data_IF_825178873774
#
_entry.id   IF_825178873774
#
_cell.length_a   1.000
_cell.length_b   1.000
_cell.length_c   1.000
_cell.angle_alpha   90.00
_cell.angle_beta   90.00
_cell.angle_gamma   90.00
#
_symmetry.space_group_name_H-M   'P 1'
#
loop_
_entity.id
_entity.type
_entity.pdbx_description
1 polymer ?
#
# COMPACT_ATOMS: atom_id res chain seq x y z
N UNK A 1 7.50 -92.25 1.84
CA UNK A 1 8.97 -92.21 1.08
C UNK A 1 8.82 -90.78 0.48
N UNK A 2 10.17 -90.40 0.72
CA UNK A 2 10.67 -89.05 0.44
C UNK A 2 10.21 -88.97 -0.89
N UNK A 3 10.50 -88.04 -1.73
CA UNK A 3 11.55 -86.58 -2.02
C UNK A 3 11.24 -85.70 -2.77
N UNK A 4 11.78 -84.21 -2.36
CA UNK A 4 11.94 -82.64 -3.07
C UNK A 4 11.56 -82.71 -4.42
N UNK A 5 11.52 -81.43 -4.47
CA UNK A 5 11.67 -80.02 -4.93
C UNK A 5 11.62 -79.67 -6.36
N UNK A 6 11.36 -78.74 -6.71
CA UNK A 6 11.53 -77.12 -6.43
C UNK A 6 10.33 -75.98 -6.74
N UNK A 7 10.05 -74.85 -5.66
CA UNK A 7 9.39 -73.77 -5.71
C UNK A 7 10.30 -72.78 -5.54
N UNK A 8 10.29 -72.45 -6.44
CA UNK A 8 11.21 -70.59 -6.75
C UNK A 8 10.24 -69.73 -6.65
N UNK A 9 10.37 -69.65 -5.07
CA UNK A 9 9.54 -67.97 -4.18
C UNK A 9 10.13 -66.66 -4.96
N UNK A 10 9.62 -65.74 -5.77
CA UNK A 10 10.07 -64.88 -5.88
C UNK A 10 10.00 -63.69 -4.79
N UNK A 11 10.87 -63.52 -4.12
CA UNK A 11 11.13 -62.68 -2.80
C UNK A 11 10.88 -61.18 -3.72
N UNK A 12 9.56 -60.86 -3.74
CA UNK A 12 9.50 -59.47 -4.26
C UNK A 12 9.55 -58.50 -2.95
N UNK A 13 10.73 -57.75 -2.22
CA UNK A 13 11.41 -56.90 -1.51
C UNK A 13 10.44 -56.00 -1.89
N UNK A 14 9.16 -55.27 -0.95
CA UNK A 14 8.40 -54.28 -1.24
C UNK A 14 9.48 -53.07 -0.42
N UNK A 15 10.04 -52.44 -0.91
CA UNK A 15 10.79 -51.30 -0.26
C UNK A 15 9.85 -50.00 0.18
N UNK A 16 9.30 -50.56 1.55
CA UNK A 16 8.29 -49.43 1.90
C UNK A 16 9.17 -47.62 2.06
N UNK A 17 9.13 -46.98 0.78
CA UNK A 17 9.27 -45.64 1.21
C UNK A 17 8.75 -45.11 2.37
N UNK A 18 9.25 -44.85 3.14
CA UNK A 18 9.53 -44.49 4.24
C UNK A 18 10.19 -42.56 4.27
N UNK A 19 9.46 -41.93 2.88
CA UNK A 19 9.59 -40.51 3.34
C UNK A 19 8.94 -40.27 4.27
N UNK A 20 9.48 -38.76 4.79
CA UNK A 20 9.14 -38.10 6.34
C UNK A 20 7.34 -37.49 5.56
N UNK A 21 5.67 -38.16 5.97
CA UNK A 21 5.11 -37.52 5.59
C UNK A 21 4.92 -36.03 6.05
N UNK A 22 5.12 -34.84 5.10
CA UNK A 22 4.85 -34.05 6.52
C UNK A 22 3.00 -34.01 6.50
N UNK A 23 2.89 -33.94 7.97
CA UNK A 23 1.92 -33.65 8.89
C UNK A 23 1.21 -32.02 8.19
N UNK A 24 0.21 -32.26 7.27
CA UNK A 24 -0.68 -30.96 6.55
C UNK A 24 -0.92 -30.61 8.27
N UNK A 25 -0.40 -29.75 8.88
CA UNK A 25 -0.63 -29.09 10.03
C UNK A 25 -2.43 -28.09 10.12
N UNK A 26 -3.58 -29.15 10.19
CA UNK A 26 -5.25 -28.72 9.89
C UNK A 26 -5.84 -27.64 10.61
N UNK A 27 -4.53 -26.85 11.22
CA UNK A 27 -4.98 -25.68 12.27
C UNK A 27 -4.10 -24.49 12.07
N UNK A 28 -3.08 -24.48 10.74
CA UNK A 28 -2.52 -23.54 10.08
C UNK A 28 -2.79 -22.33 9.75
N UNK A 29 -2.64 -21.54 10.89
CA UNK A 29 -3.02 -20.25 9.97
C UNK A 29 -3.00 -19.20 8.50
N UNK A 30 -3.97 -19.25 8.02
CA UNK A 30 -4.33 -19.51 6.62
C UNK A 30 -4.40 -17.91 6.38
N UNK A 31 -3.58 -17.23 5.23
CA UNK A 31 -3.80 -15.79 5.23
C UNK A 31 -3.75 -15.91 3.44
N UNK A 32 -5.26 -15.09 3.23
CA UNK A 32 -4.97 -14.77 1.49
C UNK A 32 -4.65 -13.27 1.01
N UNK A 33 -4.68 -13.28 0.04
CA UNK A 33 -4.12 -11.57 -0.76
C UNK A 33 -4.72 -11.57 -1.98
N UNK A 34 -5.70 -10.61 -2.32
CA UNK A 34 -5.94 -10.30 -3.61
C UNK A 34 -5.82 -9.05 -3.77
N UNK A 35 -4.94 -8.93 -5.12
CA UNK A 35 -4.02 -7.79 -5.66
C UNK A 35 -5.07 -6.66 -6.60
N UNK A 36 -5.39 -5.46 -6.72
CA UNK A 36 -5.83 -4.89 -8.41
C UNK A 36 -4.70 -5.14 -9.27
N UNK A 37 -3.16 -5.07 -9.60
CA UNK A 37 -2.36 -5.27 -10.02
C UNK A 37 -1.70 -6.23 -9.25
N UNK A 38 0.10 -6.25 -10.30
CA UNK A 38 0.74 -7.27 -10.13
C UNK A 38 1.53 -6.87 -8.64
N UNK A 39 2.00 -7.35 -8.01
CA UNK A 39 2.81 -7.86 -6.73
C UNK A 39 4.24 -7.16 -6.75
N UNK A 40 4.67 -6.82 -8.74
CA UNK A 40 5.86 -6.43 -9.26
C UNK A 40 6.21 -4.64 -9.35
N UNK A 41 5.07 -4.08 -8.73
CA UNK A 41 4.70 -2.70 -9.20
C UNK A 41 5.73 -1.69 -8.55
N UNK A 42 6.94 -2.59 -7.64
CA UNK A 42 7.42 -1.77 -6.40
C UNK A 42 7.01 -0.60 -6.21
N UNK A 43 5.50 -0.40 -6.21
CA UNK A 43 4.69 0.24 -5.29
C UNK A 43 3.68 -0.22 -4.35
N UNK A 44 2.47 -0.31 -4.43
CA UNK A 44 1.15 -0.58 -3.90
C UNK A 44 0.94 -2.26 -3.35
N UNK A 45 1.01 -2.76 -4.51
CA UNK A 45 0.78 -3.90 -4.84
C UNK A 45 2.03 -5.01 -3.93
N UNK A 46 3.31 -4.52 -4.26
CA UNK A 46 4.41 -4.60 -3.55
C UNK A 46 4.25 -4.62 -2.02
N UNK A 47 3.89 -3.88 -2.09
CA UNK A 47 3.91 -3.40 -0.57
C UNK A 47 2.88 -4.15 0.42
N UNK A 48 1.77 -4.53 0.21
CA UNK A 48 1.19 -5.68 0.91
C UNK A 48 1.29 -6.80 0.36
N UNK A 49 1.91 -7.61 -1.23
CA UNK A 49 2.71 -8.62 -0.92
C UNK A 49 4.10 -8.73 0.44
N UNK A 50 4.86 -7.66 0.62
CA UNK A 50 5.37 -7.68 1.41
C UNK A 50 5.18 -8.34 2.84
N UNK A 51 4.16 -7.48 3.08
CA UNK A 51 3.28 -7.66 4.32
C UNK A 51 2.83 -8.96 4.69
N UNK A 52 2.14 -9.73 3.23
CA UNK A 52 2.02 -11.39 3.33
C UNK A 52 2.86 -12.06 3.43
N UNK A 53 4.03 -12.05 3.18
CA UNK A 53 5.68 -12.44 3.37
C UNK A 53 5.89 -12.86 4.92
N UNK A 54 5.60 -11.47 5.70
CA UNK A 54 6.61 -10.73 6.36
C UNK A 54 5.45 -11.19 7.62
N UNK A 55 4.57 -11.63 6.97
CA UNK A 55 2.90 -12.69 7.98
C UNK A 55 3.53 -13.96 7.89
N UNK A 56 4.20 -14.76 6.84
CA UNK A 56 4.67 -16.13 7.11
C UNK A 56 5.25 -16.03 7.68
N UNK A 57 6.44 -15.27 7.64
CA UNK A 57 7.60 -15.46 8.45
C UNK A 57 7.05 -15.14 9.75
N UNK A 58 6.84 -14.33 10.28
CA UNK A 58 6.24 -13.65 11.54
C UNK A 58 5.42 -14.82 12.53
N UNK A 59 4.19 -15.19 12.10
CA UNK A 59 3.10 -15.68 12.45
C UNK A 59 3.08 -17.76 11.82
N UNK A 60 3.92 -17.90 11.08
CA UNK A 60 4.34 -19.38 10.73
C UNK A 60 2.59 -19.24 9.56
N UNK A 61 2.70 -18.69 8.91
CA UNK A 61 1.39 -18.79 8.19
C UNK A 61 1.50 -19.47 7.09
N UNK A 62 0.59 -20.22 6.12
CA UNK A 62 0.32 -20.64 4.93
C UNK A 62 -0.43 -19.44 4.23
N UNK A 63 0.28 -18.95 3.27
CA UNK A 63 0.28 -17.53 2.29
C UNK A 63 -0.25 -17.97 0.69
N UNK A 64 -1.01 -17.07 0.65
CA UNK A 64 -1.48 -17.53 -1.17
C UNK A 64 -1.83 -15.84 -1.51
N UNK A 65 -1.72 -15.65 -2.33
CA UNK A 65 -1.83 -14.04 -3.08
C UNK A 65 -2.58 -14.58 -4.49
N UNK A 66 -3.35 -14.02 -5.14
CA UNK A 66 -4.11 -14.15 -6.26
C UNK A 66 -4.43 -12.25 -7.39
N UNK A 67 -3.96 -12.57 -8.51
CA UNK A 67 -4.26 -11.16 -9.03
C UNK A 67 -5.58 -11.31 -9.60
N UNK A 68 -6.67 -10.36 -9.11
CA UNK A 68 -7.64 -10.10 -9.68
C UNK A 68 -8.24 -8.51 -10.03
N UNK A 69 -8.77 -8.65 -11.24
CA UNK A 69 -9.18 -7.01 -12.25
C UNK A 69 -10.56 -6.50 -11.94
N UNK A 70 -11.34 -7.56 -11.77
CA UNK A 70 -12.60 -6.73 -11.69
C UNK A 70 -13.52 -7.03 -10.56
N UNK A 71 -14.58 -6.64 -10.66
CA UNK A 71 -15.65 -6.63 -9.05
C UNK A 71 -16.23 -7.92 -9.28
N UNK A 72 -16.15 -8.75 -10.06
CA UNK A 72 -16.54 -10.33 -10.00
C UNK A 72 -15.30 -11.18 -10.06
N UNK A 73 -14.29 -10.79 -10.38
CA UNK A 73 -13.01 -11.35 -10.00
C UNK A 73 -12.98 -11.47 -8.22
N UNK A 74 -13.29 -10.08 -8.10
CA UNK A 74 -12.78 -9.89 -6.40
C UNK A 74 -13.86 -10.62 -5.65
N UNK A 75 -15.46 -10.59 -5.58
CA UNK A 75 -15.82 -11.60 -4.69
C UNK A 75 -15.64 -12.92 -4.93
N UNK A 76 -15.31 -13.96 -6.48
CA UNK A 76 -14.58 -14.55 -6.52
C UNK A 76 -13.66 -15.61 -5.59
N UNK A 77 -12.36 -14.57 -5.58
CA UNK A 77 -11.32 -14.60 -4.85
C UNK A 77 -11.45 -14.75 -3.43
N UNK A 78 -12.46 -13.53 -3.28
CA UNK A 78 -12.76 -13.66 -1.71
C UNK A 78 -13.31 -14.97 -1.46
N UNK A 79 -14.64 -15.29 -1.95
CA UNK A 79 -15.16 -16.63 -1.97
C UNK A 79 -14.40 -18.13 -1.85
N UNK A 80 -13.80 -17.68 -3.04
CA UNK A 80 -12.48 -19.03 -2.89
C UNK A 80 -11.78 -19.25 -1.69
N UNK A 81 -11.02 -18.28 -1.37
CA UNK A 81 -10.18 -18.30 -0.08
C UNK A 81 -11.23 -18.51 0.96
N UNK A 82 -12.11 -17.81 1.41
CA UNK A 82 -13.19 -18.21 2.77
C UNK A 82 -13.35 -19.76 2.36
N UNK A 83 -13.83 -20.27 1.31
CA UNK A 83 -14.68 -21.80 1.17
C UNK A 83 -12.72 -22.79 1.40
N UNK A 84 -11.71 -22.19 1.29
CA UNK A 84 -10.62 -22.83 1.14
C UNK A 84 -10.18 -23.23 3.00
N UNK A 85 -10.86 -22.34 3.95
CA UNK A 85 -10.92 -22.65 4.86
C UNK A 85 -9.63 -21.51 5.61
N UNK A 86 -9.59 -20.22 4.94
CA UNK A 86 -8.80 -19.19 5.67
C UNK A 86 -9.14 -18.38 6.35
N UNK A 87 -8.16 -18.19 7.39
CA UNK A 87 -8.91 -17.22 8.68
C UNK A 87 -9.10 -15.66 8.49
N UNK A 88 -7.98 -15.06 7.44
CA UNK A 88 -7.48 -13.43 6.94
C UNK A 88 -7.60 -13.50 5.55
N UNK A 89 -8.43 -12.61 5.21
CA UNK A 89 -8.41 -12.73 3.81
C UNK A 89 -8.28 -10.88 3.12
N UNK A 90 -6.70 -10.59 2.77
CA UNK A 90 -7.05 -8.87 2.28
C UNK A 90 -7.37 -9.04 1.31
N UNK A 91 -8.29 -7.93 1.08
CA UNK A 91 -8.68 -7.34 -0.33
C UNK A 91 -7.69 -6.00 -0.50
N UNK A 92 -6.35 -5.93 -1.34
CA UNK A 92 -5.77 -4.61 -1.12
C UNK A 92 -6.28 -3.47 -2.16
N UNK A 93 -7.30 -3.04 -1.93
CA UNK A 93 -7.67 -1.73 -2.42
C UNK A 93 -9.30 -0.93 -2.10
N UNK A 94 -9.50 -0.21 -2.66
CA UNK A 94 -10.88 1.22 -1.82
C UNK A 94 -11.75 0.05 -2.74
N UNK A 95 -11.25 -0.79 -4.03
CA UNK A 95 -12.12 -1.42 -5.09
C UNK A 95 -12.86 -2.56 -4.15
N UNK A 96 -12.22 -3.13 -3.29
CA UNK A 96 -12.75 -4.46 -2.73
C UNK A 96 -13.55 -4.47 -1.53
N UNK A 97 -13.84 -3.29 -1.59
CA UNK A 97 -15.28 -3.06 -0.16
C UNK A 97 -16.55 -3.42 -0.06
N UNK A 98 -17.31 -3.52 -1.34
CA UNK A 98 -18.37 -4.11 -2.01
C UNK A 98 -18.28 -5.50 -1.77
N UNK A 99 -16.97 -5.86 -2.45
CA UNK A 99 -17.20 -7.38 -3.06
C UNK A 99 -16.44 -8.17 -1.46
N UNK A 100 -15.93 -7.58 -0.47
CA UNK A 100 -15.70 -8.00 0.55
C UNK A 100 -17.27 -8.01 1.36
N UNK A 101 -17.85 -7.14 1.39
CA UNK A 101 -19.20 -6.96 2.30
C UNK A 101 -20.30 -8.30 1.55
N UNK A 102 -20.38 -8.60 0.12
CA UNK A 102 -21.31 -9.49 -0.05
C UNK A 102 -20.64 -10.54 -0.08
N UNK A 103 -19.57 -11.22 0.42
CA UNK A 103 -19.15 -12.14 0.18
C UNK A 103 -19.24 -13.00 2.27
N UNK A 104 -18.48 -11.90 2.87
CA UNK A 104 -18.41 -12.01 4.07
C UNK A 104 -19.60 -12.54 4.65
N UNK A 105 -21.15 -12.38 4.90
CA UNK A 105 -21.88 -13.39 5.69
C UNK A 105 -22.39 -14.48 5.68
N UNK A 106 -21.43 -15.36 4.43
CA UNK A 106 -21.57 -16.62 3.88
C UNK A 106 -20.24 -17.22 4.82
N UNK A 107 -19.56 -16.51 5.61
CA UNK A 107 -18.14 -17.25 5.99
C UNK A 107 -17.54 -16.42 7.17
N UNK A 108 -18.65 -16.78 8.07
CA UNK A 108 -18.71 -15.86 9.57
C UNK A 108 -17.28 -15.98 10.33
N UNK A 109 -17.02 -16.97 10.25
CA UNK A 109 -14.98 -17.58 10.83
C UNK A 109 -14.08 -16.24 10.03
N UNK A 110 -14.06 -16.31 8.75
CA UNK A 110 -13.24 -15.72 8.33
C UNK A 110 -13.43 -14.27 7.96
N UNK A 111 -12.01 -13.24 8.55
CA UNK A 111 -11.93 -11.57 8.72
C UNK A 111 -11.59 -11.29 7.14
N UNK A 112 -12.53 -10.36 7.01
CA UNK A 112 -11.88 -9.73 5.63
C UNK A 112 -11.66 -8.59 6.21
N UNK A 113 -10.49 -8.23 5.38
CA UNK A 113 -10.03 -6.90 5.39
C UNK A 113 -9.61 -6.07 4.07
N UNK A 114 -10.53 -4.68 3.84
CA UNK A 114 -9.66 -3.63 2.79
C UNK A 114 -8.61 -3.42 3.04
N UNK A 115 -7.69 -2.62 2.29
CA UNK A 115 -6.61 -0.95 2.46
C UNK A 115 -7.35 -0.74 1.84
N UNK A 116 -7.70 1.34 2.48
CA UNK A 116 -8.60 1.83 2.30
C UNK A 116 -10.39 1.36 2.62
N UNK A 117 -11.18 2.25 2.02
CA UNK A 117 -12.55 1.95 2.49
C UNK A 117 -13.26 2.50 3.53
N UNK A 118 -14.45 2.43 3.69
CA UNK A 118 -15.51 2.64 4.68
C UNK A 118 -16.02 1.57 5.39
N UNK A 119 -16.35 0.33 4.31
CA UNK A 119 -17.14 -0.69 4.73
C UNK A 119 -17.12 -1.36 5.79
N UNK A 120 -17.55 -1.27 7.29
CA UNK A 120 -17.97 -2.20 8.20
C UNK A 120 -18.50 -3.01 8.25
N UNK A 121 -18.52 -4.30 8.75
CA UNK A 121 -19.77 -5.29 9.11
C UNK A 121 -19.00 -6.14 10.37
N UNK A 122 -19.51 -7.44 10.50
CA UNK A 122 -19.31 -8.32 12.08
C UNK A 122 -17.95 -8.72 11.52
N UNK A 123 -17.35 -9.31 10.60
CA UNK A 123 -16.14 -9.72 10.19
C UNK A 123 -15.61 -9.20 8.97
N UNK A 124 -15.66 -7.38 8.68
CA UNK A 124 -15.23 -7.27 7.26
C UNK A 124 -14.84 -5.63 7.91
N UNK A 125 -13.42 -5.00 7.43
CA UNK A 125 -12.76 -4.04 8.01
C UNK A 125 -12.19 -3.48 7.07
N UNK A 126 -12.31 -1.98 7.11
CA UNK A 126 -10.84 -1.60 6.51
C UNK A 126 -9.87 -0.87 7.14
N UNK A 127 -8.59 -1.44 6.86
CA UNK A 127 -7.48 -0.21 7.04
C UNK A 127 -7.19 0.87 6.22
N UNK A 128 -7.55 2.15 7.25
CA UNK A 128 -7.46 3.46 6.43
C UNK A 128 -5.98 4.07 6.80
N UNK A 129 -5.17 3.95 5.55
CA UNK A 129 -3.47 4.64 5.79
C UNK A 129 -4.02 6.26 6.24
N UNK A 130 -4.12 7.28 7.10
CA UNK A 130 -4.10 8.11 6.92
C UNK A 130 -1.92 9.16 6.02
N UNK A 131 -2.39 8.81 5.06
CA UNK A 131 -1.20 9.10 3.98
C UNK A 131 -1.13 10.55 3.61
N UNK A 132 -2.90 11.22 4.16
CA UNK A 132 -2.95 13.16 4.36
C UNK A 132 -2.00 13.31 5.44
N UNK A 133 -1.28 12.80 6.49
CA UNK A 133 -0.72 13.11 7.36
C UNK A 133 1.12 13.74 6.65
N UNK A 134 1.49 12.49 5.94
CA UNK A 134 2.63 13.04 5.41
C UNK A 134 2.19 14.10 4.32
N UNK A 135 1.51 13.66 3.14
CA UNK A 135 1.21 14.77 2.19
C UNK A 135 0.96 16.10 2.88
N UNK A 136 0.25 16.33 3.42
CA UNK A 136 -0.09 17.64 4.06
C UNK A 136 1.86 18.19 4.72
N UNK A 137 2.70 17.48 5.12
CA UNK A 137 3.30 18.43 5.73
C UNK A 137 4.26 18.45 4.25
N UNK A 138 4.55 17.75 2.86
CA UNK A 138 5.20 17.92 1.55
C UNK A 138 4.20 19.05 1.41
N UNK A 139 3.13 18.94 1.57
CA UNK A 139 2.51 20.53 1.13
C UNK A 139 2.91 21.79 1.77
N UNK A 140 2.84 21.61 2.98
CA UNK A 140 3.84 22.95 3.49
C UNK A 140 5.48 22.92 3.37
N UNK A 141 6.11 21.90 3.16
CA UNK A 141 7.25 22.07 2.72
C UNK A 141 7.07 22.65 0.81
N UNK A 142 6.56 22.31 0.24
CA UNK A 142 6.46 22.85 -1.26
C UNK A 142 5.93 24.32 -1.11
N UNK A 143 5.44 24.81 -0.12
CA UNK A 143 5.00 25.99 -0.21
C UNK A 143 6.31 26.89 0.83
N UNK A 144 6.75 26.49 1.66
CA UNK A 144 7.77 27.45 1.96
C UNK A 144 9.21 27.56 0.61
N UNK A 145 9.40 26.42 -0.21
CA UNK A 145 10.23 26.24 -1.17
C UNK A 145 9.83 27.00 -2.44
N UNK A 146 8.45 26.72 -2.54
CA UNK A 146 8.39 27.23 -3.97
C UNK A 146 8.91 28.40 -4.65
N UNK A 147 9.61 28.71 -5.91
CA UNK A 147 9.57 29.91 -6.75
C UNK A 147 8.22 30.51 -7.49
N UNK A 148 7.67 29.71 -8.28
CA UNK A 148 6.23 29.70 -8.62
C UNK A 148 5.25 30.39 -8.30
N UNK A 149 4.90 29.84 -6.93
CA UNK A 149 3.58 29.49 -6.27
C UNK A 149 3.17 28.52 -6.85
N UNK A 150 3.16 27.85 -7.57
CA UNK A 150 2.69 26.63 -8.44
C UNK A 150 3.30 25.65 -7.79
N UNK A 151 1.75 24.65 -7.87
CA UNK A 151 2.45 23.05 -7.17
C UNK A 151 1.62 22.28 -7.78
N UNK A 152 1.51 21.11 -7.98
CA UNK A 152 0.79 20.06 -8.52
C UNK A 152 1.11 18.86 -8.36
N UNK A 153 -0.16 18.15 -8.81
CA UNK A 153 -0.44 16.14 -8.58
C UNK A 153 -1.00 15.45 -9.96
N UNK A 154 0.13 14.35 -9.72
CA UNK A 154 -0.41 13.74 -10.90
C UNK A 154 -0.48 12.38 -10.26
N UNK A 155 -2.23 12.03 -10.54
CA UNK A 155 -2.85 10.58 -9.80
C UNK A 155 -2.93 9.80 -11.27
N UNK A 156 -3.16 8.75 -10.34
CA UNK A 156 -4.19 7.27 -11.81
C UNK A 156 -5.21 7.56 -12.41
N UNK A 157 -6.17 6.87 -11.07
CA UNK A 157 -7.52 6.84 -11.23
C UNK A 157 -8.15 8.06 -10.05
N UNK A 158 -8.83 8.42 -10.36
CA UNK A 158 -9.33 9.60 -9.82
C UNK A 158 -10.36 8.55 -8.50
N UNK A 159 -9.76 8.05 -7.71
CA UNK A 159 -10.60 7.25 -6.71
C UNK A 159 -10.45 7.89 -5.18
N UNK A 160 -11.57 8.17 -4.03
CA UNK A 160 -11.67 9.05 -3.41
C UNK A 160 -10.14 8.68 -2.24
N UNK A 161 -9.14 7.97 -2.70
CA UNK A 161 -8.35 7.87 -1.79
C UNK A 161 -7.02 8.82 -2.68
N UNK A 162 -6.34 8.48 -3.45
CA UNK A 162 -5.80 9.78 -4.37
C UNK A 162 -6.44 10.96 -4.28
N UNK A 163 -8.10 11.59 -4.23
CA UNK A 163 -8.35 13.11 -3.91
C UNK A 163 -7.94 13.02 -2.97
N UNK A 164 -8.18 12.61 -1.63
CA UNK A 164 -8.03 12.89 -0.19
C UNK A 164 -6.53 13.18 0.03
N UNK A 165 -5.41 12.46 -1.09
CA UNK A 165 -4.58 12.72 -0.66
C UNK A 165 -3.68 14.11 -1.45
N UNK A 166 -4.51 14.08 -2.21
CA UNK A 166 -4.42 15.34 -3.29
C UNK A 166 -4.55 16.79 -2.29
N UNK A 167 -5.58 16.34 -1.95
CA UNK A 167 -6.74 17.37 -0.91
C UNK A 167 -5.81 17.46 0.33
N UNK A 168 -5.29 16.72 1.01
CA UNK A 168 -4.19 17.07 2.00
C UNK A 168 -3.44 17.63 1.65
N UNK A 169 -2.12 17.44 -0.08
CA UNK A 169 -1.16 18.12 -0.04
C UNK A 169 -1.37 19.82 -0.19
N UNK A 170 -2.58 19.75 -1.23
CA UNK A 170 -3.22 21.40 -1.64
C UNK A 170 -3.32 21.95 -0.02
N UNK A 171 -4.07 21.45 1.19
CA UNK A 171 -4.18 22.12 2.50
C UNK A 171 -3.30 22.44 3.04
N UNK A 172 -2.49 21.36 3.09
CA UNK A 172 -0.72 22.02 4.02
C UNK A 172 -0.22 22.92 3.36
N UNK A 173 -0.23 22.99 1.78
CA UNK A 173 0.51 24.30 0.78
C UNK A 173 -0.33 25.52 1.18
N UNK A 174 -1.84 25.29 1.14
CA UNK A 174 -2.14 26.40 1.42
C UNK A 174 -2.03 27.06 2.82
N UNK A 175 -1.69 26.52 4.17
CA UNK A 175 -1.79 26.65 5.58
C UNK A 175 -0.47 27.49 5.76
N UNK A 176 0.19 27.82 4.83
CA UNK A 176 1.53 28.33 4.59
C UNK A 176 1.11 29.67 3.50
N UNK A 177 1.16 29.15 2.36
CA UNK A 177 0.75 30.53 1.54
C UNK A 177 -0.28 30.50 0.96
N UNK A 178 -1.46 31.29 1.37
CA UNK A 178 -2.99 30.94 0.76
C UNK A 178 -3.44 31.19 -0.52
N UNK A 179 -2.25 31.95 -1.29
CA UNK A 179 -1.96 32.19 -2.37
C UNK A 179 -1.47 31.36 -3.47
N UNK A 180 -1.01 29.97 -2.73
CA UNK A 180 -0.72 29.24 -3.69
C UNK A 180 -1.35 28.49 -4.86
N UNK A 181 -1.17 28.62 -5.84
CA UNK A 181 -2.11 27.55 -6.85
C UNK A 181 -1.93 26.26 -6.64
N UNK A 182 -2.83 24.94 -7.00
CA UNK A 182 -2.67 24.00 -7.07
C UNK A 182 -3.24 23.82 -8.38
N UNK A 183 -2.30 22.03 -9.45
CA UNK A 183 -2.80 22.23 -10.00
C UNK A 183 -2.80 20.42 -10.46
N UNK A 184 -4.00 19.48 -10.30
CA UNK A 184 -3.80 18.14 -10.32
C UNK A 184 -4.36 17.88 -11.75
N UNK A 185 -3.84 16.43 -12.13
CA UNK A 185 -4.01 15.73 -13.09
C UNK A 185 -4.57 14.32 -12.84
N UNK A 186 -5.23 13.60 -14.06
CA UNK A 186 -5.44 11.72 -13.22
C UNK A 186 -5.38 11.39 -15.09
N UNK A 187 -4.43 10.48 -15.00
CA UNK A 187 -4.32 9.49 -16.19
C UNK A 187 -4.80 8.75 -16.57
N UNK A 188 -5.93 8.31 -15.49
CA UNK A 188 -6.94 7.54 -15.80
C UNK A 188 -6.70 5.72 -15.72
N UNK A 189 -5.32 5.36 -15.32
CA UNK A 189 -4.98 3.64 -15.05
C UNK A 189 -3.45 4.08 -14.43
N UNK A 190 -3.41 3.21 -13.90
CA UNK A 190 -1.97 2.79 -12.66
C UNK A 190 -0.61 2.30 -13.09
N UNK A 191 -0.88 2.36 -14.85
CA UNK A 191 0.37 1.70 -14.99
C UNK A 191 1.20 2.45 -16.46
N UNK A 192 0.35 3.38 -17.07
CA UNK A 192 1.00 4.27 -18.31
C UNK A 192 1.70 5.24 -17.83
N UNK A 193 3.05 4.50 -18.35
CA UNK A 193 4.13 5.72 -17.69
C UNK A 193 4.56 6.88 -18.41
N UNK A 194 4.28 6.17 -19.40
CA UNK A 194 4.22 7.34 -20.87
C UNK A 194 3.14 8.49 -20.71
N UNK A 195 1.61 8.26 -20.12
CA UNK A 195 0.90 9.19 -20.31
C UNK A 195 1.37 10.18 -18.67
N UNK A 196 1.61 9.48 -17.42
CA UNK A 196 2.10 10.04 -16.49
C UNK A 196 3.40 10.99 -16.60
N UNK A 197 4.31 10.63 -17.90
CA UNK A 197 5.34 11.52 -18.33
C UNK A 197 4.91 13.08 -18.81
N UNK A 198 3.83 13.05 -19.76
CA UNK A 198 3.21 13.92 -20.71
C UNK A 198 2.15 14.78 -19.72
N UNK A 199 1.44 14.01 -18.55
CA UNK A 199 0.90 14.88 -17.55
C UNK A 199 1.96 15.60 -16.83
N UNK A 200 2.90 15.00 -16.48
CA UNK A 200 3.87 15.70 -16.23
C UNK A 200 4.18 17.23 -16.32
N UNK A 201 4.72 16.65 -17.58
CA UNK A 201 5.76 17.97 -18.04
C UNK A 201 4.52 19.02 -18.85
N UNK A 202 3.20 18.97 -18.99
CA UNK A 202 2.54 19.76 -19.40
C UNK A 202 2.42 20.34 -17.75
N UNK A 203 1.99 19.77 -16.72
CA UNK A 203 2.20 20.95 -15.35
C UNK A 203 3.77 21.55 -14.97
N UNK A 204 4.40 21.05 -15.54
CA UNK A 204 5.44 21.86 -15.37
C UNK A 204 5.73 23.36 -16.54
N UNK A 205 5.21 22.89 -17.87
CA UNK A 205 5.00 23.92 -18.54
C UNK A 205 4.49 24.95 -18.31
N UNK A 206 3.14 24.67 -16.75
CA UNK A 206 1.98 25.82 -16.59
C UNK A 206 3.02 26.09 -15.55
N UNK A 207 4.31 25.76 -15.02
CA UNK A 207 5.01 26.48 -14.41
C UNK A 207 5.57 26.18 -12.80
N UNK A 208 4.79 24.70 -12.82
CA UNK A 208 4.43 24.31 -11.15
C UNK A 208 5.85 23.73 -11.26
N UNK A 209 6.89 23.69 -10.24
CA UNK A 209 8.01 23.33 -9.33
C UNK A 209 8.03 22.19 -8.43
N UNK A 210 7.12 21.95 -7.77
CA UNK A 210 6.51 20.83 -6.67
C UNK A 210 5.70 20.27 -7.10
N UNK A 211 6.02 18.70 -7.64
CA UNK A 211 4.77 17.71 -8.20
C UNK A 211 4.88 16.99 -7.05
N UNK A 212 3.66 16.49 -6.47
CA UNK A 212 3.09 14.95 -6.12
C UNK A 212 2.66 14.23 -6.61
N UNK A 213 2.42 12.88 -6.55
CA UNK A 213 2.03 11.86 -7.40
C UNK A 213 1.67 10.79 -6.78
N UNK A 214 0.14 10.19 -7.08
CA UNK A 214 -0.20 8.86 -6.55
C UNK A 214 -0.39 8.29 -7.87
N UNK A 215 0.07 7.43 -8.37
CA UNK A 215 0.04 6.94 -9.48
C UNK A 215 0.36 5.34 -10.12
N UNK A 216 0.78 4.86 -8.73
CA UNK A 216 1.42 3.48 -8.67
C UNK A 216 2.20 3.32 -9.41
N UNK A 217 2.70 2.17 -10.65
CA UNK A 217 3.83 2.28 -11.87
C UNK A 217 3.89 3.34 -12.82
N UNK A 218 2.45 3.81 -13.05
CA UNK A 218 3.08 5.09 -13.89
C UNK A 218 3.41 6.41 -13.10
N UNK A 219 3.65 6.40 -11.77
CA UNK A 219 4.54 7.38 -11.16
C UNK A 219 5.96 7.56 -11.53
N UNK A 220 6.41 6.13 -12.04
CA UNK A 220 7.91 6.33 -12.91
C UNK A 220 8.01 7.42 -14.22
N UNK A 221 6.90 7.47 -14.32
CA UNK A 221 6.86 8.58 -15.78
C UNK A 221 6.63 10.29 -14.86
N UNK A 222 6.13 9.92 -13.75
CA UNK A 222 6.23 11.70 -13.07
C UNK A 222 8.03 11.57 -13.08
N UNK A 223 9.15 11.13 -12.48
CA UNK A 223 10.05 10.78 -11.72
C UNK A 223 11.21 11.17 -13.30
N UNK A 224 10.82 10.76 -14.46
CA UNK A 224 11.38 10.63 -15.75
C UNK A 224 11.02 12.46 -16.26
N UNK A 225 10.10 12.75 -15.87
CA UNK A 225 9.60 14.27 -16.50
C UNK A 225 10.41 14.84 -15.82
N UNK A 226 10.60 14.84 -14.48
CA UNK A 226 11.16 16.03 -13.54
C UNK A 226 12.49 16.00 -14.05
N UNK A 227 12.79 14.93 -14.06
CA UNK A 227 14.89 14.63 -14.16
C UNK A 227 14.87 15.40 -15.47
N UNK A 228 13.61 15.67 -16.54
CA UNK A 228 14.29 16.41 -17.73
C UNK A 228 14.23 18.40 -17.32
N UNK A 229 13.86 18.28 -16.50
CA UNK A 229 13.84 19.95 -15.87
C UNK A 229 14.40 20.14 -14.58
N UNK A 230 15.19 21.69 -14.95
CA UNK A 230 16.13 21.90 -13.60
C UNK A 230 15.22 22.94 -12.95
N UNK A 231 15.23 22.95 -11.25
CA UNK A 231 14.51 23.48 -10.58
C UNK A 231 13.05 23.03 -9.89
N UNK A 232 12.53 21.84 -10.75
CA UNK A 232 11.18 21.21 -10.15
C UNK A 232 12.21 19.65 -9.50
N UNK A 233 11.03 19.86 -8.16
CA UNK A 233 11.47 19.04 -7.54
C UNK A 233 9.79 17.72 -7.38
N UNK A 234 9.85 16.53 -7.17
CA UNK A 234 8.73 15.60 -6.82
C UNK A 234 8.87 14.70 -5.21
N UNK A 235 8.19 14.41 -4.73
CA UNK A 235 7.61 13.30 -4.18
C UNK A 235 7.39 11.88 -4.37
N UNK A 236 8.12 11.27 -3.68
CA UNK A 236 7.64 9.57 -3.64
C UNK A 236 6.32 9.72 -2.89
N UNK A 237 5.56 8.47 -3.51
CA UNK A 237 4.18 8.13 -2.83
C UNK A 237 4.79 6.31 -2.35
N UNK A 238 3.76 6.07 -1.35
CA UNK A 238 3.26 4.77 -0.72
C UNK A 238 4.82 3.89 0.12
N UNK A 239 6.08 4.53 -1.09
CA UNK A 239 7.07 3.56 -0.37
C UNK A 239 8.37 4.67 -0.37
N UNK A 240 9.28 4.93 0.42
CA UNK A 240 10.63 5.12 0.07
C UNK A 240 11.11 5.31 -1.24
N UNK A 241 11.22 5.77 -1.99
CA UNK A 241 11.04 6.24 -4.00
C UNK A 241 12.51 6.96 -3.69
N UNK A 242 13.15 7.26 -2.51
CA UNK A 242 14.24 8.15 -2.39
C UNK A 242 15.40 7.98 -4.09
N UNK A 243 15.50 6.66 -3.72
CA UNK A 243 16.96 6.15 -4.51
C UNK A 243 16.48 6.06 -5.99
N UNK A 244 15.32 6.10 -6.49
CA UNK A 244 14.92 5.84 -7.89
C UNK A 244 15.64 6.88 -8.55
N UNK A 245 15.29 8.26 -8.37
CA UNK A 245 15.60 9.54 -8.63
C UNK A 245 16.62 10.67 -7.92
N UNK A 246 17.10 9.77 -7.41
CA UNK A 246 17.83 10.37 -6.14
C UNK A 246 18.54 12.06 -6.23
N UNK A 247 18.39 12.75 -7.70
CA UNK A 247 18.44 14.07 -7.72
C UNK A 247 17.26 15.04 -8.13
N UNK A 248 16.23 14.50 -8.11
CA UNK A 248 14.72 15.11 -8.04
C UNK A 248 13.60 15.00 -7.20
N UNK A 249 14.05 13.41 -6.59
CA UNK A 249 12.94 13.11 -4.95
C UNK A 249 13.27 13.74 -4.09
N UNK A 250 12.49 14.96 -3.93
CA UNK A 250 12.95 15.58 -2.53
C UNK A 250 12.76 15.38 -1.21
N UNK A 251 11.49 14.05 -0.96
CA UNK A 251 11.07 13.31 -0.01
C UNK A 251 10.18 12.73 -0.35
N UNK A 252 9.54 11.37 0.21
CA UNK A 252 8.68 10.06 0.20
C UNK A 252 7.37 10.11 1.48
N UNK A 253 6.43 10.47 0.94
CA UNK A 253 5.18 9.55 2.11
C UNK A 253 5.01 8.28 2.02
N UNK A 254 5.38 7.77 2.73
CA UNK A 254 5.84 6.15 3.04
C UNK A 254 5.01 5.89 4.21
N UNK A 255 3.78 4.48 3.28
CA UNK A 255 2.90 3.75 4.36
C UNK A 255 4.43 1.80 4.85
N UNK A 256 3.76 2.10 6.12
CA UNK A 256 4.48 0.69 6.25
C UNK A 256 2.90 -0.42 6.52
N UNK A 257 3.04 -0.59 4.75
CA UNK A 257 1.59 -1.45 4.81
C UNK A 257 1.82 -2.98 5.28
N UNK A 258 3.07 -3.10 5.10
CA UNK A 258 3.99 -4.57 6.09
C UNK A 258 3.62 -4.63 7.37
N UNK A 259 3.78 -3.85 7.91
CA UNK A 259 3.42 -3.66 9.68
C UNK A 259 2.37 -3.75 9.87
N UNK A 260 1.18 -2.86 8.82
CA UNK A 260 0.05 -2.75 9.11
C UNK A 260 -1.16 -4.29 9.13
N UNK A 261 -0.47 -4.45 8.06
CA UNK A 261 -0.94 -6.05 7.37
C UNK A 261 -0.90 -7.25 9.09
N UNK A 262 0.57 -6.69 9.13
CA UNK A 262 0.92 -7.98 10.46
C UNK A 262 0.25 -7.70 11.76
N UNK A 263 -0.17 -6.55 11.59
CA UNK A 263 -0.78 -6.27 13.05
C UNK A 263 -2.38 -6.70 12.76
N UNK A 264 -2.77 -6.63 11.90
CA UNK A 264 -4.15 -7.32 11.54
C UNK A 264 -4.13 -8.71 11.76
N UNK A 265 -3.12 -9.74 11.32
CA UNK A 265 -3.17 -10.38 10.73
C UNK A 265 -2.57 -11.57 12.36
N UNK A 266 -1.38 -10.62 13.55
CA UNK A 266 -1.88 -10.93 14.77
C UNK A 266 -2.79 -10.79 15.61
N UNK A 267 -3.38 -10.35 15.72
CA UNK A 267 -5.29 -9.72 16.16
C UNK A 267 -6.06 -10.97 15.97
N UNK A 268 -6.06 -10.96 14.97
CA UNK A 268 -7.26 -12.29 13.93
C UNK A 268 -6.61 -13.57 14.91
N UNK A 269 -4.88 -13.85 14.59
CA UNK A 269 -4.61 -15.16 15.00
C UNK A 269 -4.72 -15.27 16.61
N UNK A 270 -4.90 -14.19 17.45
CA UNK A 270 -4.73 -14.29 18.83
C UNK A 270 -6.83 -14.28 18.92
N UNK A 271 -7.26 -13.76 17.94
CA UNK A 271 -8.93 -14.18 18.39
C UNK A 271 -9.04 -13.04 19.22
N UNK A 272 -8.42 -11.20 19.27
CA UNK A 272 -8.66 -10.13 19.19
C UNK A 272 -9.10 -9.49 18.54
N UNK A 273 -9.58 -9.90 17.46
CA UNK A 273 -9.74 -8.34 16.10
C UNK A 273 -11.20 -8.18 16.97
N UNK A 274 -11.56 -7.05 16.23
CA UNK A 274 -12.80 -6.25 16.28
C UNK A 274 -12.83 -5.40 15.06
N UNK A 275 -14.21 -5.71 14.25
CA UNK A 275 -14.57 -4.92 13.44
C UNK A 275 -14.64 -3.83 13.31
N UNK A 276 -14.21 -2.62 12.60
CA UNK A 276 -13.76 -1.07 12.82
C UNK A 276 -13.32 -0.51 12.20
N UNK A 277 -12.99 0.48 11.81
CA UNK A 277 -12.60 1.22 10.65
C UNK A 277 -11.15 1.56 11.48
N UNK A 278 -10.12 0.92 10.90
CA UNK A 278 -8.92 0.85 11.53
C UNK A 278 -8.26 2.31 10.67
N UNK A 279 -8.07 3.30 11.51
CA UNK A 279 -7.70 4.72 10.84
C UNK A 279 -5.67 4.37 11.62
N UNK A 280 -4.48 4.29 10.14
CA UNK A 280 -3.11 4.39 11.03
C UNK A 280 -2.37 5.39 10.47
N UNK A 281 -1.86 6.06 11.16
CA UNK A 281 -1.38 7.32 10.45
C UNK A 281 0.25 7.22 11.32
N UNK A 282 0.80 8.40 11.43
CA UNK A 282 2.28 8.59 12.23
C UNK A 282 2.33 7.91 13.16
N UNK A 283 1.10 8.36 14.53
CA UNK A 283 0.95 7.53 16.00
C UNK A 283 1.68 6.36 15.62
N UNK A 284 0.54 5.77 14.94
CA UNK A 284 0.86 4.25 14.74
C UNK A 284 1.99 3.57 13.98
N UNK A 285 2.92 4.52 13.75
CA UNK A 285 4.23 4.44 12.75
C UNK A 285 3.84 3.60 11.66
N UNK A 286 2.28 4.16 10.98
CA UNK A 286 2.11 3.33 9.45
C UNK A 286 2.35 4.38 8.13
N UNK A 287 2.49 5.76 8.96
CA UNK A 287 2.85 6.87 7.89
C UNK A 287 4.19 7.38 8.47
N UNK A 288 4.88 8.01 7.66
CA UNK A 288 6.25 8.41 7.67
C UNK A 288 6.54 9.68 6.25
N UNK A 289 7.54 10.62 6.70
CA UNK A 289 7.77 11.55 5.75
C UNK A 289 8.92 11.31 5.83
N UNK A 290 10.08 10.82 4.86
CA UNK A 290 11.21 10.56 4.60
C UNK A 290 11.79 11.53 3.33
N UNK A 291 12.95 12.32 4.08
CA UNK A 291 13.35 13.09 3.50
C UNK A 291 14.71 12.29 2.41
N UNK A 292 14.91 12.58 1.22
CA UNK A 292 15.79 11.96 0.69
C UNK A 292 17.11 12.79 0.88
N UNK A 293 18.08 11.74 1.79
CA UNK A 293 19.43 11.85 2.15
C UNK A 293 20.34 13.17 1.06
N UNK A 294 20.07 12.19 -0.18
CA UNK A 294 20.74 13.44 -0.97
C UNK A 294 20.51 14.79 -1.23
N UNK A 295 19.32 15.03 -0.97
CA UNK A 295 18.76 16.06 -1.43
C UNK A 295 18.66 17.05 -0.12
N UNK A 296 18.82 16.54 1.19
CA UNK A 296 18.55 17.38 2.46
C UNK A 296 19.49 18.48 2.72
N UNK A 297 20.34 19.05 1.63
CA UNK A 297 20.93 20.37 1.69
C UNK A 297 20.46 21.28 0.76
N UNK A 298 19.18 20.49 -0.16
CA UNK A 298 18.41 21.73 -0.29
C UNK A 298 16.94 22.37 0.23
N UNK A 299 17.12 21.67 1.40
CA UNK A 299 15.74 21.92 2.54
C UNK A 299 16.68 23.38 3.60
N UNK A 300 16.63 24.06 3.69
CA UNK A 300 17.48 25.02 4.47
C UNK A 300 16.21 24.38 6.14
N UNK A 301 17.60 24.71 7.28
CA UNK A 301 17.50 24.31 8.72
C UNK A 301 15.91 25.32 8.94
N UNK A 302 15.37 26.06 9.18
CA UNK A 302 14.65 26.30 9.26
C UNK A 302 13.55 26.10 8.47
N UNK A 303 13.16 25.75 7.52
CA UNK A 303 12.21 25.38 6.79
C UNK A 303 12.14 23.76 7.34
N UNK A 304 13.00 23.08 7.68
CA UNK A 304 12.57 22.27 7.96
C UNK A 304 12.51 21.66 9.63
N UNK A 305 12.48 22.24 10.60
CA UNK A 305 12.36 22.68 12.03
C UNK A 305 11.00 23.00 11.78
N UNK A 306 10.45 23.93 10.66
CA UNK A 306 8.71 24.38 10.63
C UNK A 306 8.24 23.06 10.67
N UNK A 307 8.69 22.33 9.15
CA UNK A 307 8.25 20.83 9.27
C UNK A 307 8.23 19.69 9.95
N UNK A 308 9.08 19.70 10.87
CA UNK A 308 9.49 19.04 12.02
C UNK A 308 8.44 19.37 13.20
N UNK A 309 8.05 20.63 13.35
CA UNK A 309 6.99 21.45 14.72
C UNK A 309 5.69 20.99 14.32
N UNK A 310 5.43 20.70 12.75
CA UNK A 310 4.13 20.88 12.09
C UNK A 310 3.50 18.98 12.63
N UNK A 311 4.78 18.32 12.19
CA UNK A 311 5.05 17.07 12.70
C UNK A 311 4.88 16.40 14.09
N UNK A 312 5.17 17.21 15.07
CA UNK A 312 4.76 17.00 16.50
C UNK A 312 3.39 17.21 16.69
N UNK A 313 3.15 18.51 16.11
CA UNK A 313 1.51 18.98 16.03
C UNK A 313 0.65 17.60 15.61
N UNK A 314 0.60 17.12 14.93
CA UNK A 314 -0.09 16.02 13.71
C UNK A 314 0.05 14.61 14.89
N UNK A 315 1.13 14.51 15.69
CA UNK A 315 1.47 13.33 16.37
C UNK A 315 0.89 13.38 18.08
N UNK A 316 0.49 14.83 17.87
CA UNK A 316 0.08 15.04 19.51
C UNK A 316 -1.34 15.50 18.91
N UNK A 317 -1.86 15.69 18.13
CA UNK A 317 -3.72 16.32 17.66
C UNK A 317 -3.69 17.43 17.68
N UNK A 318 -2.57 18.45 18.20
CA UNK A 318 -2.46 20.02 17.93
C UNK A 318 -3.06 19.81 16.78
N UNK A 319 -2.18 19.79 15.35
CA UNK A 319 -2.91 20.22 14.09
C UNK A 319 -3.90 18.81 13.85
N UNK A 320 -5.06 19.12 13.18
CA UNK A 320 -5.97 18.06 12.66
C UNK A 320 -5.80 17.86 11.24
N UNK A 321 -5.01 16.97 10.31
CA UNK A 321 -5.20 16.80 8.94
C UNK A 321 -6.42 16.84 8.24
N UNK A 322 -7.07 17.22 7.33
CA UNK A 322 -8.11 17.19 6.42
C UNK A 322 -7.63 15.63 5.90
N UNK A 323 -8.68 14.93 6.52
CA UNK A 323 -9.24 13.41 5.57
C UNK A 323 -10.30 13.44 4.41
N UNK A 324 -10.53 12.84 3.72
CA UNK A 324 -11.16 12.55 2.67
C UNK A 324 -12.27 11.46 3.23
N UNK A 325 -11.92 10.52 3.95
CA UNK A 325 -13.03 9.78 4.22
C UNK A 325 -12.80 8.83 5.67
#
# INVERSE_FOLDING_TARGET
>A
MNYNRILFVLLVCLVSACGPREEINQDAFKVGLLTPGPVSDAGWNAGAYEGLVLIKKELDAVISQVETKTPAEFEQGFRDYASGGYHLIFGHGFEFQDAAAAVAPGFPQTVFITTSGTTVRDNVAPVVFEIEQATFLLGMLSAKQTKTRKIGAVGGVEIPSVKSSFDAFRAGAVSVNPDIQFVASYIGNWEDIGAAKEATLALIDQGVDFIFHNADAAGLGVFHAVQERKGVFVFGSNKDLNAIAPNVILASAVLSIPNAMLTVAQEVKAGVFKASIRRLGMKENVVSLNINPALRNRIPEEVWAFIETARQQILTGELVVPKGF
#
